data_IF_156746418531
#
_entry.id   IF_156746418531
#
_cell.length_a   1.000
_cell.length_b   1.000
_cell.length_c   1.000
_cell.angle_alpha   90.00
_cell.angle_beta   90.00
_cell.angle_gamma   90.00
#
_symmetry.space_group_name_H-M   'P 1'
#
loop_
_entity.id
_entity.type
_entity.pdbx_description
1 polymer ?
#
# COMPACT_ATOMS: atom_id res chain seq x y z
N UNK A 1 -82.11 -13.95 15.12
CA UNK A 1 -81.80 -12.79 15.89
C UNK A 1 -82.78 -12.85 17.18
N UNK A 2 -81.92 -12.46 18.75
CA UNK A 2 -80.35 -11.96 18.64
C UNK A 2 -79.69 -13.10 19.50
N UNK A 3 -78.78 -12.79 19.89
CA UNK A 3 -77.21 -12.07 19.70
C UNK A 3 -75.93 -12.99 20.55
N UNK A 4 -74.75 -12.35 20.34
CA UNK A 4 -73.43 -12.26 21.03
C UNK A 4 -72.71 -13.02 22.16
N UNK A 5 -72.09 -13.97 22.21
CA UNK A 5 -70.73 -13.49 22.10
C UNK A 5 -69.85 -12.89 23.50
N UNK A 6 -68.85 -13.75 23.65
CA UNK A 6 -68.33 -13.56 25.50
C UNK A 6 -67.75 -12.40 26.01
N UNK A 7 -66.93 -12.75 27.47
CA UNK A 7 -65.78 -13.24 27.72
C UNK A 7 -65.16 -13.00 29.15
N UNK A 8 -64.23 -13.93 29.69
CA UNK A 8 -63.41 -13.96 30.59
C UNK A 8 -63.50 -14.79 32.17
N UNK A 9 -62.67 -14.40 32.29
CA UNK A 9 -61.42 -14.54 33.23
C UNK A 9 -60.87 -15.75 33.98
N UNK A 10 -59.64 -16.45 33.52
CA UNK A 10 -58.57 -17.00 34.36
C UNK A 10 -58.25 -16.20 34.87
N UNK A 11 -57.69 -17.04 36.77
CA UNK A 11 -57.46 -16.29 37.62
C UNK A 11 -56.87 -17.32 39.07
N UNK A 12 -55.78 -17.95 38.36
CA UNK A 12 -55.42 -19.05 39.74
C UNK A 12 -53.56 -18.56 39.14
N UNK A 13 -53.17 -18.16 40.57
CA UNK A 13 -51.67 -17.82 40.63
C UNK A 13 -51.19 -18.93 41.04
N UNK A 14 -49.72 -19.13 40.73
CA UNK A 14 -48.81 -19.56 41.40
C UNK A 14 -47.46 -19.19 41.25
N UNK A 15 -46.17 -19.45 42.54
CA UNK A 15 -45.63 -18.50 42.50
C UNK A 15 -43.89 -18.15 42.07
N UNK A 16 -43.30 -16.96 42.03
CA UNK A 16 -42.26 -16.60 41.25
C UNK A 16 -41.43 -17.69 42.68
N UNK A 17 -40.17 -18.44 41.57
CA UNK A 17 -39.15 -19.02 42.44
C UNK A 17 -38.19 -18.52 41.49
N UNK A 18 -37.45 -17.81 42.07
CA UNK A 18 -35.86 -16.88 41.58
C UNK A 18 -34.89 -18.31 41.58
N UNK A 19 -34.22 -18.47 40.25
CA UNK A 19 -33.38 -19.47 40.07
C UNK A 19 -32.73 -19.57 38.82
N UNK A 20 -33.65 -18.55 37.80
CA UNK A 20 -33.19 -19.31 36.32
C UNK A 20 -31.90 -18.81 35.68
N UNK A 21 -30.76 -20.02 35.83
CA UNK A 21 -30.01 -19.91 34.84
C UNK A 21 -30.60 -19.57 32.89
N UNK A 22 -30.03 -17.71 33.07
CA UNK A 22 -30.41 -17.50 31.88
C UNK A 22 -30.07 -18.49 31.06
N UNK A 23 -31.03 -19.11 29.85
CA UNK A 23 -30.44 -20.00 28.53
C UNK A 23 -30.02 -19.47 27.90
N UNK A 24 -28.46 -18.98 27.97
CA UNK A 24 -27.68 -18.45 26.64
C UNK A 24 -27.59 -19.21 25.94
N UNK A 25 -28.34 -18.43 24.88
CA UNK A 25 -28.93 -18.84 23.17
C UNK A 25 -27.78 -19.68 22.89
N UNK A 26 -27.41 -20.51 22.53
CA UNK A 26 -26.39 -20.73 22.02
C UNK A 26 -26.69 -20.05 20.82
N UNK A 27 -25.52 -19.31 20.49
CA UNK A 27 -25.75 -18.25 19.15
C UNK A 27 -25.97 -19.29 17.66
N UNK A 28 -26.34 -19.54 16.97
CA UNK A 28 -26.35 -20.72 15.91
C UNK A 28 -24.47 -20.06 15.19
N UNK A 29 -23.96 -20.52 15.10
CA UNK A 29 -22.57 -20.04 14.51
C UNK A 29 -22.70 -20.00 12.95
N UNK A 30 -22.83 -19.00 12.03
CA UNK A 30 -23.46 -18.95 11.07
C UNK A 30 -22.14 -18.47 10.25
N UNK A 31 -21.65 -19.87 9.68
CA UNK A 31 -20.31 -20.06 8.92
C UNK A 31 -20.17 -18.81 7.82
N UNK A 32 -19.74 -17.83 7.56
CA UNK A 32 -19.62 -16.68 6.48
C UNK A 32 -18.59 -17.30 5.74
N UNK A 33 -18.68 -17.86 4.08
CA UNK A 33 -18.34 -17.96 3.04
C UNK A 33 -18.41 -16.56 1.97
N UNK A 34 -17.40 -15.49 2.31
CA UNK A 34 -17.19 -14.67 1.23
C UNK A 34 -16.42 -14.39 0.46
N UNK A 35 -15.42 -14.42 -0.90
CA UNK A 35 -14.54 -14.53 -0.96
C UNK A 35 -14.22 -13.13 -1.71
N UNK A 36 -12.70 -12.40 -1.44
CA UNK A 36 -12.33 -11.06 -1.13
C UNK A 36 -11.58 -11.09 -2.20
N UNK A 37 -11.17 -10.01 -2.90
CA UNK A 37 -10.28 -9.00 -3.66
C UNK A 37 -9.98 -7.53 -3.09
N UNK A 38 -8.55 -7.27 -2.87
CA UNK A 38 -8.34 -6.13 -2.68
C UNK A 38 -7.60 -5.31 -3.32
N UNK A 39 -8.26 -4.50 -4.21
CA UNK A 39 -6.89 -3.51 -5.15
C UNK A 39 -6.50 -2.20 -4.84
N UNK A 40 -5.33 -2.08 -4.35
CA UNK A 40 -4.38 -0.88 -3.79
C UNK A 40 -3.92 0.07 -4.70
N UNK A 41 -5.13 1.49 -4.88
CA UNK A 41 -4.21 2.73 -6.03
C UNK A 41 -3.16 3.78 -5.32
N UNK A 42 -1.67 2.54 -4.76
CA UNK A 42 -0.86 3.01 -4.62
C UNK A 42 -0.95 4.84 -4.24
N UNK A 43 -0.27 5.40 -5.40
CA UNK A 43 -0.35 6.55 -5.85
C UNK A 43 -1.55 7.66 -4.67
N UNK A 44 -2.55 7.19 -5.36
CA UNK A 44 -3.77 8.04 -4.66
C UNK A 44 -3.85 8.07 -3.41
N UNK A 45 -3.49 6.86 -2.40
CA UNK A 45 -3.22 6.40 -0.88
C UNK A 45 -2.21 7.08 -0.58
N UNK A 46 -0.87 7.30 -0.99
CA UNK A 46 0.14 8.15 -0.55
C UNK A 46 -0.10 9.63 -0.45
N UNK A 47 -1.25 10.07 -1.37
CA UNK A 47 -1.72 11.77 -1.71
C UNK A 47 -2.35 11.41 -0.82
N UNK A 48 -3.27 11.02 -0.75
CA UNK A 48 -4.18 11.18 0.40
C UNK A 48 -3.83 11.42 1.62
N UNK A 49 -2.77 10.43 2.33
CA UNK A 49 -2.38 10.59 3.71
C UNK A 49 -1.32 11.30 3.64
N UNK A 50 -0.58 11.87 2.64
CA UNK A 50 0.20 12.70 2.86
C UNK A 50 -0.25 14.40 2.79
N UNK A 51 -1.34 14.37 2.38
CA UNK A 51 -2.19 15.83 2.32
C UNK A 51 -3.09 15.79 3.74
N UNK A 52 -3.86 14.68 4.48
CA UNK A 52 -4.37 14.74 5.47
C UNK A 52 -3.07 15.16 6.58
N UNK A 53 -1.78 14.57 6.87
CA UNK A 53 -1.03 14.39 7.99
C UNK A 53 0.18 15.55 7.78
N UNK A 54 -0.18 16.32 6.19
CA UNK A 54 1.18 17.64 5.76
C UNK A 54 2.38 17.01 6.03
N UNK A 55 2.76 15.13 5.92
CA UNK A 55 3.66 14.70 6.11
C UNK A 55 4.21 13.59 4.76
N UNK A 56 5.03 13.64 3.74
CA UNK A 56 5.59 12.60 2.71
C UNK A 56 6.56 11.73 3.32
N UNK A 57 6.31 11.49 4.57
CA UNK A 57 7.30 10.33 5.57
C UNK A 57 5.87 9.35 6.01
N UNK A 58 4.60 9.80 5.93
CA UNK A 58 3.69 8.89 6.32
C UNK A 58 3.19 8.05 5.34
N UNK A 59 3.00 6.56 6.00
CA UNK A 59 2.60 5.43 4.99
C UNK A 59 1.81 4.25 6.10
N UNK A 60 1.27 3.89 5.16
CA UNK A 60 0.01 2.85 5.63
C UNK A 60 0.40 1.57 6.07
N UNK A 61 -0.23 1.84 7.32
CA UNK A 61 0.03 0.30 7.98
C UNK A 61 -0.39 -0.92 7.73
N UNK A 62 0.10 -1.44 6.54
CA UNK A 62 -1.21 -2.66 5.68
C UNK A 62 -1.12 -3.90 6.86
N UNK A 63 -0.54 -4.05 7.57
CA UNK A 63 -0.28 -5.30 8.82
C UNK A 63 -1.48 -4.85 9.11
N UNK A 64 -1.70 -3.54 9.98
CA UNK A 64 -3.44 -3.30 10.33
C UNK A 64 -4.39 -3.50 9.66
N UNK A 65 -4.60 -2.64 8.51
CA UNK A 65 -5.54 -2.26 7.61
C UNK A 65 -5.82 -3.27 6.77
N UNK A 66 -5.25 -4.36 6.19
CA UNK A 66 -5.50 -5.42 5.52
C UNK A 66 -6.67 -5.97 6.77
N UNK A 67 -5.82 -6.79 7.35
CA UNK A 67 -6.65 -7.68 8.29
C UNK A 67 -8.33 -6.86 8.97
N UNK A 68 -7.99 -5.74 9.04
CA UNK A 68 -8.90 -5.17 9.44
C UNK A 68 -10.22 -5.27 8.47
N UNK A 69 -9.66 -4.78 6.97
CA UNK A 69 -10.44 -5.06 5.69
C UNK A 69 -10.88 -6.48 5.30
N UNK A 70 -10.69 -7.52 5.74
CA UNK A 70 -10.30 -8.39 5.54
C UNK A 70 -11.80 -9.18 6.20
N UNK A 71 -11.43 -8.82 7.79
CA UNK A 71 -12.09 -9.47 9.12
C UNK A 71 -12.45 -10.96 8.59
N UNK A 72 -14.00 -11.28 8.74
CA UNK A 72 -14.61 -12.76 8.54
C UNK A 72 -14.45 -13.25 7.10
N UNK A 73 -13.39 -12.03 6.50
CA UNK A 73 -13.69 -12.65 4.81
C UNK A 73 -12.33 -13.80 4.31
N UNK A 74 -12.72 -14.07 3.48
CA UNK A 74 -11.43 -14.81 2.46
C UNK A 74 -10.81 -14.27 1.16
N UNK A 75 -9.20 -13.72 1.81
CA UNK A 75 -8.88 -13.30 0.98
C UNK A 75 -8.41 -13.90 -0.60
N UNK A 76 -9.34 -13.57 -1.18
CA UNK A 76 -8.64 -14.27 -2.25
C UNK A 76 -7.52 -13.42 -3.21
N UNK A 77 -7.45 -12.35 -3.60
CA UNK A 77 -6.92 -11.47 -4.21
C UNK A 77 -5.77 -10.12 -3.87
N UNK A 78 -4.55 -9.81 -3.68
CA UNK A 78 -4.16 -8.42 -3.06
C UNK A 78 -3.23 -7.76 -4.53
N UNK A 79 -3.34 -6.82 -4.40
CA UNK A 79 -3.04 -6.05 -5.65
C UNK A 79 -2.61 -4.30 -5.59
N UNK A 80 -1.12 -4.28 -5.54
CA UNK A 80 -0.80 -2.90 -5.11
C UNK A 80 -0.71 -2.32 -6.41
N UNK A 81 -0.80 -1.16 -7.16
CA UNK A 81 -0.85 -0.79 -8.23
C UNK A 81 0.38 0.84 -8.01
N UNK A 82 1.20 0.52 -8.35
CA UNK A 82 1.85 2.10 -8.21
C UNK A 82 2.71 2.34 -9.51
N UNK A 83 2.57 3.32 -9.48
CA UNK A 83 3.59 4.54 -10.75
C UNK A 83 5.05 4.45 -10.71
N UNK A 84 5.14 4.37 -11.42
CA UNK A 84 6.91 4.04 -11.67
C UNK A 84 7.98 2.71 -11.82
N UNK A 85 9.65 3.13 -12.22
CA UNK A 85 10.02 1.90 -12.60
C UNK A 85 10.62 1.48 -11.09
N UNK A 86 10.73 2.01 -10.07
CA UNK A 86 11.12 2.07 -8.92
C UNK A 86 10.39 1.77 -7.83
N UNK A 87 10.04 0.29 -7.49
CA UNK A 87 8.84 -0.01 -6.44
C UNK A 87 9.58 -0.74 -5.46
N UNK A 88 9.32 -0.87 -4.44
CA UNK A 88 10.22 -0.93 -2.88
C UNK A 88 9.91 -2.66 -2.81
N UNK A 89 11.11 -2.96 -3.22
CA UNK A 89 11.55 -4.53 -3.43
C UNK A 89 10.73 -4.96 -1.47
N UNK A 90 10.88 -4.31 -0.73
CA UNK A 90 10.58 -4.45 1.08
C UNK A 90 9.31 -4.59 0.28
N UNK A 91 8.29 -3.70 0.12
CA UNK A 91 6.81 -3.59 0.24
C UNK A 91 6.32 -4.91 -0.48
N UNK A 92 7.11 -5.15 -1.72
CA UNK A 92 6.44 -6.47 -2.42
C UNK A 92 6.64 -7.72 -1.92
N UNK A 93 7.82 -7.45 -0.99
CA UNK A 93 8.18 -8.66 0.00
C UNK A 93 7.26 -8.92 0.94
N UNK A 94 6.99 -8.01 1.48
CA UNK A 94 6.06 -8.04 3.15
C UNK A 94 4.81 -8.62 2.39
N UNK A 95 4.24 -7.66 1.63
CA UNK A 95 2.84 -8.15 0.70
C UNK A 95 2.88 -9.38 0.39
N UNK A 96 3.66 -9.64 0.19
CA UNK A 96 3.72 -11.49 -0.39
C UNK A 96 3.76 -12.24 0.30
N UNK A 97 4.81 -12.33 1.35
CA UNK A 97 4.63 -13.30 2.28
C UNK A 97 3.36 -13.43 3.90
N UNK A 98 3.01 -12.11 3.96
CA UNK A 98 1.50 -12.10 4.73
C UNK A 98 0.48 -12.21 3.66
N UNK A 99 0.31 -11.92 2.69
CA UNK A 99 -1.10 -11.28 2.04
C UNK A 99 -1.24 -12.81 0.92
N UNK A 100 0.25 -13.40 0.53
CA UNK A 100 -0.36 -13.64 -0.90
C UNK A 100 -0.27 -12.31 -2.08
N UNK A 101 0.00 -11.19 -1.65
CA UNK A 101 -0.19 -10.11 -2.42
C UNK A 101 0.75 -9.61 -3.66
N UNK A 102 0.70 -8.98 -4.24
CA UNK A 102 1.61 -8.90 -5.45
C UNK A 102 1.56 -7.55 -5.61
N UNK A 103 2.77 -6.49 -6.23
CA UNK A 103 2.98 -5.07 -6.32
C UNK A 103 3.33 -4.96 -8.17
N UNK A 104 2.19 -4.50 -8.72
CA UNK A 104 2.41 -4.23 -10.28
C UNK A 104 3.05 -2.73 -10.55
N UNK A 105 3.98 -2.46 -11.20
CA UNK A 105 4.16 -1.21 -11.90
C UNK A 105 3.57 -0.66 -12.89
N UNK A 106 2.60 0.28 -12.93
CA UNK A 106 2.18 1.51 -13.93
C UNK A 106 2.51 2.18 -14.35
N UNK A 107 2.71 2.48 -15.55
CA UNK A 107 3.76 3.08 -16.64
C UNK A 107 3.18 4.70 -16.29
N UNK A 108 2.06 4.98 -16.03
CA UNK A 108 0.95 6.38 -15.11
C UNK A 108 0.29 6.40 -14.32
N UNK A 109 -0.56 5.91 -14.84
CA UNK A 109 -1.76 5.30 -13.60
C UNK A 109 -2.08 4.08 -13.02
N UNK A 110 -2.66 4.15 -11.87
CA UNK A 110 -3.18 2.53 -12.03
C UNK A 110 -4.52 2.75 -12.00
N UNK A 111 -5.38 3.80 -13.01
CA UNK A 111 -6.52 3.84 -13.53
C UNK A 111 -7.00 2.64 -14.25
N UNK A 112 -6.45 2.55 -15.29
CA UNK A 112 -6.33 1.72 -16.39
C UNK A 112 -6.07 0.00 -15.66
N UNK A 113 -4.83 -0.12 -15.23
CA UNK A 113 -4.83 -1.33 -14.71
C UNK A 113 -5.65 -1.95 -13.97
N UNK A 114 -5.86 -1.17 -12.74
CA UNK A 114 -6.68 -1.87 -11.42
C UNK A 114 -8.29 -2.10 -12.42
N UNK A 115 -8.57 -0.74 -12.69
CA UNK A 115 -9.85 -1.33 -13.92
C UNK A 115 -10.25 -2.57 -14.47
N UNK A 116 -9.21 -2.92 -15.32
CA UNK A 116 -9.41 -3.86 -15.99
C UNK A 116 -9.05 -5.49 -14.97
N UNK A 117 -8.44 -5.44 -14.02
CA UNK A 117 -8.02 -6.32 -13.20
C UNK A 117 -9.23 -6.78 -12.46
N UNK A 118 -10.08 -5.86 -11.85
CA UNK A 118 -11.20 -5.52 -11.14
C UNK A 118 -12.37 -6.40 -12.04
N UNK A 119 -12.74 -6.23 -13.15
CA UNK A 119 -13.60 -6.51 -14.20
C UNK A 119 -12.82 -7.98 -14.48
N UNK A 120 -12.01 -8.77 -13.79
CA UNK A 120 -11.16 -9.55 -14.28
C UNK A 120 -11.86 -10.91 -13.12
N UNK A 121 -11.30 -9.78 -11.88
CA UNK A 121 -12.11 -10.49 -10.85
C UNK A 121 -13.54 -10.60 -9.98
N UNK A 122 -14.40 -9.81 -11.36
CA UNK A 122 -15.64 -9.91 -11.19
C UNK A 122 -16.46 -11.05 -10.66
N UNK A 123 -15.58 -12.22 -11.60
CA UNK A 123 -16.99 -13.63 -12.02
C UNK A 123 -15.81 -14.60 -10.92
N UNK A 124 -15.02 -14.26 -10.04
CA UNK A 124 -14.08 -14.51 -9.10
C UNK A 124 -14.22 -14.53 -7.88
N UNK A 125 -14.37 -13.50 -7.13
CA UNK A 125 -14.89 -13.41 -5.81
C UNK A 125 -16.28 -12.38 -5.44
N UNK A 126 -16.82 -12.88 -4.63
CA UNK A 126 -17.91 -11.73 -3.81
C UNK A 126 -17.93 -10.82 -3.67
N UNK A 127 -16.59 -9.98 -3.29
CA UNK A 127 -16.28 -8.63 -3.17
C UNK A 127 -14.78 -8.04 -2.92
N UNK A 128 -15.03 -6.60 -3.76
CA UNK A 128 -14.13 -6.29 -4.13
C UNK A 128 -14.11 -5.26 -3.48
N UNK A 129 -12.74 -4.64 -2.59
CA UNK A 129 -12.48 -3.85 -1.97
C UNK A 129 -11.65 -2.74 -2.66
N UNK A 130 -11.50 -1.56 -3.58
CA UNK A 130 -11.12 -0.55 -4.01
C UNK A 130 -10.49 0.60 -2.72
N UNK A 131 -9.25 0.53 -2.48
CA UNK A 131 -8.36 1.49 -1.91
C UNK A 131 -8.19 2.70 -2.40
N UNK A 132 -9.10 3.60 -2.92
CA UNK A 132 -8.96 4.75 -3.67
C UNK A 132 -10.04 5.41 -3.20
N UNK A 133 -9.59 7.07 -3.19
CA UNK A 133 -11.10 7.70 -2.80
C UNK A 133 -11.24 8.65 -4.42
N UNK A 134 -10.72 8.29 -5.20
CA UNK A 134 -10.44 8.80 -7.16
C UNK A 134 -12.18 8.86 -7.18
N UNK A 135 -12.76 9.93 -8.21
CA UNK A 135 -13.46 9.91 -8.37
C UNK A 135 -13.73 9.11 -9.71
N UNK A 136 -12.92 8.54 -10.44
CA UNK A 136 -12.87 7.95 -11.97
C UNK A 136 -13.21 6.63 -11.55
N UNK A 137 -13.19 6.05 -10.01
CA UNK A 137 -13.96 4.81 -10.15
C UNK A 137 -14.77 4.30 -10.26
N UNK A 138 -16.09 5.94 -10.41
CA UNK A 138 -17.58 5.69 -9.84
C UNK A 138 -18.11 4.58 -10.93
N UNK A 139 -17.85 4.93 -12.59
CA UNK A 139 -18.06 3.92 -13.07
C UNK A 139 -18.14 2.40 -13.31
N UNK A 140 -16.40 2.64 -12.28
CA UNK A 140 -15.80 1.12 -12.29
C UNK A 140 -16.97 0.15 -11.29
N UNK A 141 -17.31 0.96 -9.73
CA UNK A 141 -18.46 0.57 -8.68
C UNK A 141 -19.47 0.42 -9.43
N UNK A 142 -20.18 1.18 -10.60
CA UNK A 142 -21.40 1.04 -11.03
C UNK A 142 -21.13 -0.37 -11.74
N UNK A 143 -20.30 -0.78 -12.43
CA UNK A 143 -20.17 -1.64 -13.68
C UNK A 143 -20.22 -2.91 -12.89
N UNK A 144 -18.83 -2.84 -11.74
CA UNK A 144 -19.23 -4.33 -10.67
C UNK A 144 -20.36 -5.02 -10.24
N UNK A 145 -21.36 -3.52 -9.54
CA UNK A 145 -22.66 -4.37 -8.99
C UNK A 145 -23.54 -4.78 -9.77
N UNK A 146 -23.57 -4.20 -10.81
CA UNK A 146 -24.34 -5.01 -12.27
C UNK A 146 -23.56 -6.05 -12.84
N UNK A 147 -22.55 -6.65 -12.57
CA UNK A 147 -22.11 -8.08 -12.88
C UNK A 147 -21.96 -8.49 -10.96
N UNK A 148 -22.99 -7.92 -10.37
CA UNK A 148 -23.54 -8.64 -8.90
C UNK A 148 -22.71 -8.81 -7.70
N UNK A 149 -21.16 -8.09 -8.18
CA UNK A 149 -20.24 -7.91 -7.04
C UNK A 149 -20.72 -7.34 -6.27
N UNK A 150 -19.78 -7.47 -4.61
CA UNK A 150 -20.17 -5.90 -3.53
C UNK A 150 -19.06 -5.22 -3.74
N UNK A 151 -19.11 -4.10 -3.97
CA UNK A 151 -18.16 -2.99 -3.83
C UNK A 151 -18.03 -2.33 -2.83
N UNK A 152 -16.61 -2.03 -2.21
CA UNK A 152 -16.54 -1.41 -0.82
C UNK A 152 -15.13 -0.51 -1.42
N UNK A 153 -15.42 0.44 -0.69
CA UNK A 153 -14.14 1.62 -0.75
C UNK A 153 -13.77 1.91 0.22
N UNK A 154 -12.25 1.88 0.20
CA UNK A 154 -11.32 2.22 1.45
C UNK A 154 -10.45 3.29 1.08
N UNK A 155 -10.31 4.28 1.83
CA UNK A 155 -9.99 6.07 1.19
C UNK A 155 -10.28 6.69 2.57
N UNK A 156 -9.31 7.88 2.68
CA UNK A 156 -9.50 8.61 3.71
C UNK A 156 -10.66 9.69 3.07
N UNK A 157 -11.33 9.95 4.24
CA UNK A 157 -12.49 10.58 4.35
C UNK A 157 -12.35 12.10 3.56
N UNK A 158 -11.86 12.96 4.16
CA UNK A 158 -11.59 13.84 3.43
C UNK A 158 -10.97 14.22 2.11
N UNK A 159 -10.53 12.97 1.39
CA UNK A 159 -10.10 13.00 -0.10
C UNK A 159 -11.29 12.30 -0.53
N UNK A 160 -11.84 11.38 -0.25
CA UNK A 160 -12.45 10.49 -1.47
C UNK A 160 -13.86 11.47 -1.48
N UNK A 161 -14.12 11.25 -3.09
CA UNK A 161 -15.57 11.81 -3.92
C UNK A 161 -16.84 11.15 -3.15
N UNK A 162 -17.77 12.41 -3.13
CA UNK A 162 -18.69 11.95 -2.40
C UNK A 162 -19.74 11.04 -2.67
N UNK A 163 -19.17 11.12 -4.21
CA UNK A 163 -20.57 10.35 -5.45
C UNK A 163 -20.09 8.83 -5.33
N UNK A 164 -18.29 8.65 -4.97
CA UNK A 164 -18.17 7.28 -5.26
C UNK A 164 -18.67 6.54 -3.72
N UNK A 165 -18.61 7.55 -2.77
CA UNK A 165 -18.88 6.81 -1.89
C UNK A 165 -20.32 6.25 -1.73
N UNK A 166 -21.25 7.16 -1.95
CA UNK A 166 -22.59 6.86 -2.05
C UNK A 166 -23.20 5.69 -3.24
N UNK A 167 -22.21 5.61 -3.91
CA UNK A 167 -22.22 4.69 -5.09
C UNK A 167 -21.51 2.61 -4.52
N UNK A 168 -20.87 3.40 -3.43
CA UNK A 168 -20.17 2.03 -3.26
C UNK A 168 -21.33 1.00 -2.09
N UNK A 169 -21.33 0.36 -1.25
CA UNK A 169 -21.89 -0.81 -0.91
C UNK A 169 -21.73 -0.45 0.78
N UNK A 170 -20.20 -0.30 0.85
CA UNK A 170 -19.73 0.15 2.29
C UNK A 170 -18.49 1.27 1.89
N UNK A 171 -18.51 1.88 2.96
CA UNK A 171 -16.95 2.63 3.12
C UNK A 171 -16.22 2.59 4.57
N UNK A 172 -15.45 1.93 4.10
CA UNK A 172 -14.21 1.83 5.27
C UNK A 172 -13.64 3.53 5.20
N UNK A 173 -13.54 3.88 6.44
CA UNK A 173 -12.77 5.28 6.42
C UNK A 173 -11.46 4.43 7.07
N UNK A 174 -10.07 4.95 5.96
CA UNK A 174 -8.54 4.80 7.05
C UNK A 174 -8.73 6.48 7.75
N UNK A 175 -8.07 5.83 8.84
CA UNK A 175 -7.54 6.91 9.88
C UNK A 175 -6.43 6.61 10.20
N UNK A 176 -5.98 7.87 11.59
CA UNK A 176 -4.81 8.22 11.96
C UNK A 176 -4.33 6.86 12.33
N UNK A 177 -5.02 5.41 12.76
CA UNK A 177 -4.50 4.13 13.28
C UNK A 177 -4.34 3.49 12.10
N UNK A 178 -4.29 4.12 11.11
CA UNK A 178 -4.53 2.81 10.10
C UNK A 178 -2.67 3.28 9.06
N UNK A 179 -2.06 4.18 9.77
CA UNK A 179 -0.72 5.00 9.27
C UNK A 179 0.28 5.08 10.51
N UNK A 180 1.56 5.40 10.00
CA UNK A 180 2.91 5.59 10.41
C UNK A 180 3.91 6.53 10.02
N UNK A 181 4.50 7.40 11.00
CA UNK A 181 5.42 8.44 10.14
C UNK A 181 6.70 7.68 10.26
N UNK A 182 7.63 7.67 9.28
CA UNK A 182 8.99 7.25 10.05
C UNK A 182 9.93 8.75 10.32
N UNK A 183 10.72 8.14 11.00
CA UNK A 183 11.84 9.05 11.68
C UNK A 183 12.45 9.15 10.67
N UNK A 184 12.87 11.16 10.48
CA UNK A 184 13.86 10.86 9.59
C UNK A 184 15.50 10.65 9.94
N UNK A 185 16.02 9.90 9.18
CA UNK A 185 17.03 8.93 9.47
C UNK A 185 17.94 9.91 9.85
N UNK A 186 18.54 10.67 11.66
CA UNK A 186 19.06 11.58 12.12
C UNK A 186 20.74 11.22 11.76
N UNK A 187 20.83 12.20 10.39
CA UNK A 187 22.30 12.25 9.39
C UNK A 187 23.59 11.53 10.17
N UNK A 188 24.34 10.91 9.21
CA UNK A 188 25.34 9.83 10.01
C UNK A 188 26.49 11.01 10.75
N UNK A 189 26.73 10.82 12.15
CA UNK A 189 27.81 11.42 12.78
C UNK A 189 28.73 12.02 11.87
N UNK A 190 29.21 13.36 11.26
CA UNK A 190 30.39 13.92 10.79
C UNK A 190 31.49 13.20 11.39
N UNK A 191 31.96 12.15 9.90
CA UNK A 191 33.21 11.79 9.85
C UNK A 191 34.58 12.36 10.67
N UNK A 192 34.61 11.30 11.87
CA UNK A 192 35.61 12.27 12.82
C UNK A 192 37.07 12.41 12.00
N UNK A 193 38.28 13.58 12.17
CA UNK A 193 38.92 13.95 11.07
C UNK A 193 39.98 13.04 11.27
N UNK A 194 40.19 12.43 9.76
CA UNK A 194 41.07 11.16 9.34
C UNK A 194 42.18 11.61 10.22
N UNK A 195 42.85 10.57 10.89
CA UNK A 195 44.34 11.00 11.27
C UNK A 195 45.51 11.47 10.32
N UNK A 196 46.55 12.44 10.50
CA UNK A 196 47.60 12.62 8.99
C UNK A 196 48.36 10.90 9.11
N UNK A 197 48.48 10.96 7.73
CA UNK A 197 49.22 9.66 7.35
C UNK A 197 50.47 9.50 8.09
N UNK A 198 50.77 8.30 9.03
CA UNK A 198 52.23 8.28 9.50
C UNK A 198 53.58 7.83 8.20
N UNK A 199 54.33 8.89 8.30
CA UNK A 199 55.78 8.92 7.39
C UNK A 199 56.66 7.91 7.50
N UNK A 200 56.85 7.02 6.90
CA UNK A 200 57.85 5.79 6.78
C UNK A 200 58.87 6.81 7.44
N UNK A 201 59.98 6.67 8.45
CA UNK A 201 60.94 7.09 9.20
C UNK A 201 62.05 6.11 8.59
N UNK A 202 63.37 6.26 8.12
CA UNK A 202 64.78 5.82 7.54
C UNK A 202 64.72 4.62 8.27
N UNK A 203 65.06 3.68 8.02
CA UNK A 203 66.26 2.55 7.83
C UNK A 203 66.66 2.30 9.15
N UNK A 204 66.65 1.14 9.80
CA UNK A 204 67.81 0.19 10.11
C UNK A 204 68.08 -0.19 11.85
N UNK A 205 67.86 -1.36 12.12
CA UNK A 205 68.70 -2.17 12.60
C UNK A 205 68.23 -3.70 13.03
N UNK A 206 68.72 -4.32 12.54
CA UNK A 206 68.45 -6.33 12.77
C UNK A 206 68.65 -6.60 14.13
N UNK A 207 67.72 -7.41 14.11
CA UNK A 207 68.20 -7.78 15.88
C UNK A 207 67.08 -8.98 16.05
N UNK A 208 67.92 -10.55 16.22
CA UNK A 208 67.42 -11.57 16.15
C UNK A 208 66.33 -12.52 17.24
N UNK A 209 65.66 -13.41 16.94
CA UNK A 209 65.82 -13.96 18.59
C UNK A 209 64.42 -13.84 19.09
N UNK A 210 63.46 -14.90 19.22
CA UNK A 210 63.92 -16.41 19.01
C UNK A 210 62.05 -16.83 19.11
N UNK A 211 61.82 -17.96 18.34
CA UNK A 211 60.75 -18.98 18.73
C UNK A 211 60.43 -19.75 20.06
N UNK A 212 59.11 -19.68 21.01
CA UNK A 212 58.14 -20.14 21.59
C UNK A 212 57.12 -20.42 21.30
N UNK A 213 56.87 -21.75 21.08
CA UNK A 213 55.41 -22.42 21.34
C UNK A 213 54.97 -22.66 22.61
N UNK A 214 53.72 -22.76 22.95
CA UNK A 214 53.10 -23.64 23.93
C UNK A 214 51.66 -23.70 23.89
N UNK A 215 51.24 -25.06 24.07
CA UNK A 215 49.92 -24.85 23.70
C UNK A 215 49.37 -25.55 25.30
N UNK A 216 47.49 -25.78 25.61
CA UNK A 216 46.87 -25.29 25.62
C UNK A 216 46.11 -25.49 26.76
N UNK A 217 44.96 -24.40 27.33
CA UNK A 217 44.62 -24.35 28.31
C UNK A 217 42.58 -24.41 28.06
N UNK A 218 41.92 -25.41 28.27
CA UNK A 218 40.32 -25.69 28.83
C UNK A 218 40.43 -24.48 30.33
N UNK A 219 38.86 -23.97 29.85
CA UNK A 219 38.20 -23.97 31.19
C UNK A 219 36.88 -23.55 30.77
N UNK A 220 35.48 -23.80 31.76
CA UNK A 220 34.46 -24.04 31.04
C UNK A 220 33.46 -23.02 31.31
N UNK A 221 32.66 -22.92 29.90
CA UNK A 221 31.01 -22.71 30.26
C UNK A 221 30.71 -21.52 30.99
N UNK A 222 29.63 -20.41 30.09
CA UNK A 222 28.87 -19.63 30.40
C UNK A 222 27.64 -19.74 29.99
N UNK A 223 26.45 -20.09 30.26
CA UNK A 223 25.06 -19.99 29.66
C UNK A 223 24.84 -18.93 28.45
N UNK A 224 24.19 -19.43 27.99
CA UNK A 224 23.61 -18.21 26.83
C UNK A 224 22.45 -17.75 27.26
N UNK A 225 21.98 -16.56 27.89
CA UNK A 225 21.02 -15.79 27.75
C UNK A 225 20.54 -15.84 26.61
N UNK A 226 19.68 -16.06 26.34
CA UNK A 226 18.80 -15.32 24.85
C UNK A 226 18.30 -14.14 25.15
N UNK A 227 19.27 -12.84 24.92
CA UNK A 227 18.23 -11.99 25.28
C UNK A 227 16.98 -11.57 23.86
N UNK A 228 15.62 -11.63 24.05
CA UNK A 228 14.79 -11.59 22.73
C UNK A 228 14.76 -9.86 22.87
N UNK A 229 15.80 -9.73 21.79
CA UNK A 229 16.01 -8.77 21.20
C UNK A 229 14.78 -8.26 20.07
N UNK A 230 13.45 -7.54 20.96
CA UNK A 230 12.39 -6.46 20.23
C UNK A 230 13.23 -6.18 18.45
N UNK A 231 12.93 -6.54 17.60
CA UNK A 231 13.60 -5.74 16.69
C UNK A 231 12.74 -5.03 16.09
N UNK A 232 12.84 -3.48 16.49
CA UNK A 232 12.78 -2.76 15.79
C UNK A 232 13.09 -2.55 14.59
N UNK A 233 12.03 -2.66 13.78
CA UNK A 233 12.25 -2.92 12.15
C UNK A 233 12.79 -1.06 11.43
N UNK A 234 13.71 -0.99 10.89
CA UNK A 234 14.03 0.28 10.20
C UNK A 234 13.42 -0.08 9.08
N UNK A 235 12.52 0.98 8.13
CA UNK A 235 11.71 1.25 7.63
C UNK A 235 12.50 2.42 6.67
N UNK A 236 13.53 2.17 5.86
CA UNK A 236 14.15 2.81 4.78
C UNK A 236 13.66 4.00 3.84
N UNK A 237 13.58 5.02 3.80
CA UNK A 237 13.29 6.42 3.08
C UNK A 237 13.99 5.82 1.71
N UNK A 238 13.65 5.62 0.69
CA UNK A 238 14.43 5.64 -0.79
C UNK A 238 14.03 6.96 -1.14
N UNK A 239 15.20 7.86 -0.91
CA UNK A 239 14.97 9.23 -1.76
C UNK A 239 14.68 9.50 -3.07
N UNK A 240 13.55 10.01 -3.36
CA UNK A 240 13.02 10.47 -4.62
C UNK A 240 13.99 11.04 -5.34
N UNK A 241 14.40 10.29 -6.24
CA UNK A 241 15.59 10.99 -7.49
C UNK A 241 14.48 11.91 -8.51
N UNK A 242 14.67 12.98 -7.87
CA UNK A 242 14.08 13.66 -9.09
C UNK A 242 15.30 14.17 -10.61
N UNK A 243 14.79 13.36 -11.78
CA UNK A 243 15.17 13.51 -12.75
C UNK A 243 15.02 14.73 -12.99
N UNK A 244 16.02 15.68 -13.22
CA UNK A 244 16.03 17.02 -13.98
C UNK A 244 15.72 16.77 -15.50
N UNK A 245 15.16 17.62 -15.97
CA UNK A 245 14.71 17.85 -17.59
C UNK A 245 15.83 17.25 -18.61
N UNK A 246 15.47 16.58 -19.66
CA UNK A 246 16.26 16.11 -20.54
C UNK A 246 16.99 17.51 -21.27
N UNK A 247 17.87 17.65 -21.38
CA UNK A 247 18.88 18.85 -22.06
C UNK A 247 18.85 17.32 -23.45
N UNK A 248 18.43 18.70 -24.61
CA UNK A 248 18.77 17.97 -25.99
C UNK A 248 19.73 18.62 -26.31
N UNK A 249 20.71 18.06 -26.63
CA UNK A 249 21.84 17.86 -27.48
C UNK A 249 22.96 16.38 -27.65
N UNK A 250 22.59 15.58 -28.89
CA UNK A 250 23.85 15.36 -29.07
C UNK A 250 23.48 14.68 -30.55
N UNK A 251 24.48 14.30 -31.59
CA UNK A 251 23.56 14.38 -32.99
C UNK A 251 23.48 13.27 -33.31
N UNK A 252 22.46 12.34 -34.09
CA UNK A 252 22.15 11.38 -34.80
C UNK A 252 23.03 11.15 -35.86
N UNK A 253 23.43 9.77 -35.98
CA UNK A 253 24.54 9.40 -37.13
C UNK A 253 23.81 8.08 -37.27
N UNK A 254 22.92 7.85 -38.40
CA UNK A 254 23.02 7.00 -39.60
C UNK A 254 22.33 5.29 -39.01
N UNK A 255 20.94 4.96 -39.70
CA UNK A 255 20.51 3.40 -40.78
C UNK A 255 19.38 3.34 -39.98
N UNK A 256 18.82 3.24 -41.92
CA UNK A 256 17.43 2.79 -42.10
C UNK A 256 16.38 3.43 -42.24
N UNK A 257 16.08 3.94 -43.69
CA UNK A 257 15.17 4.99 -43.65
C UNK A 257 13.83 4.23 -43.89
N UNK A 258 12.72 5.41 -44.02
CA UNK A 258 11.66 5.07 -44.41
C UNK A 258 10.91 6.60 -44.72
N UNK A 259 10.93 6.21 -46.26
CA UNK A 259 10.61 7.73 -47.18
C UNK A 259 8.87 8.34 -46.62
N UNK A 260 8.78 9.25 -46.47
CA UNK A 260 7.68 9.91 -46.50
C UNK A 260 7.25 11.12 -46.91
N UNK A 261 6.92 11.87 -48.12
CA UNK A 261 7.10 12.92 -49.13
C UNK A 261 6.64 14.28 -48.35
N UNK A 262 7.13 15.01 -48.68
CA UNK A 262 7.02 16.12 -48.16
C UNK A 262 6.04 17.22 -49.34
N UNK A 263 4.30 17.95 -48.67
CA UNK A 263 3.89 18.58 -48.84
C UNK A 263 4.10 20.12 -49.39
N UNK A 264 4.66 20.54 -49.82
CA UNK A 264 4.80 22.19 -50.13
C UNK A 264 4.07 23.11 -50.15
N UNK A 265 3.71 23.90 -49.15
CA UNK A 265 2.25 25.28 -49.37
C UNK A 265 3.46 26.72 -49.72
N UNK A 266 3.09 26.96 -50.52
CA UNK A 266 3.57 28.07 -51.09
C UNK A 266 2.82 29.27 -50.35
N UNK A 267 4.02 29.87 -50.02
CA UNK A 267 3.12 31.59 -49.50
C UNK A 267 3.62 32.57 -50.58
N UNK A 268 2.27 33.48 -50.79
CA UNK A 268 2.39 34.66 -52.04
C UNK A 268 3.03 35.81 -51.23
N UNK A 269 3.70 36.05 -52.58
CA UNK A 269 4.79 37.32 -52.07
C UNK A 269 4.52 39.10 -51.74
N UNK A 270 4.62 39.88 -51.05
CA UNK A 270 4.21 41.02 -50.80
C UNK A 270 4.16 42.24 -51.80
N UNK A 271 3.78 42.76 -52.49
CA UNK A 271 4.40 43.92 -53.43
C UNK A 271 4.21 45.45 -52.57
N UNK A 272 4.96 45.88 -53.18
CA UNK A 272 5.10 47.80 -52.69
C UNK A 272 3.64 48.68 -52.95
N UNK A 273 4.26 49.79 -51.81
CA UNK A 273 3.17 50.88 -52.28
C UNK A 273 3.56 51.50 -53.25
N UNK A 274 2.34 52.82 -53.85
CA UNK A 274 2.71 53.90 -54.51
C UNK A 274 1.26 54.75 -54.34
N UNK A 275 1.29 56.04 -53.80
CA UNK A 275 0.67 56.91 -53.41
C UNK A 275 -0.27 57.50 -55.00
N UNK A 276 -0.83 57.91 -54.90
CA UNK A 276 -1.75 59.49 -54.68
C UNK A 276 -3.00 58.99 -54.17
#
# INVERSE_FOLDING_TARGET
MPSLMQPSVAGEAAPYHSGGANPVVARSSVMINQSLAILIDGNNMERSIHTETNDTSTMLNFDTLIPKLVDNRSLNRLIYFREGRQISSKLGDRLHQLYHGSVRPCHKSADIPLTITAMQLASKVDTIIIMSGDSDYIELVRHLKFEGVRVEIAAVRSSAARLLIDEADYFHTITRQDWFTLKPRSGTPPLAPRRPPVTPDQEGVIGVSTIAAEQPGILPGNPVVVEDDDEEFEYVQEEAVIDGEPNFNTPDNNGYGTRKKRFIRNKPALKPNMAV
#
